data_IF_393765807176
#
_entry.id   IF_393765807176
#
_cell.length_a   1.000
_cell.length_b   1.000
_cell.length_c   1.000
_cell.angle_alpha   90.00
_cell.angle_beta   90.00
_cell.angle_gamma   90.00
#
_symmetry.space_group_name_H-M   'P 1'
#
loop_
_entity.id
_entity.type
_entity.pdbx_description
1 polymer ?
#
# COMPACT_ATOMS: atom_id res chain seq x y z
N UNK A 1 6.72 -10.50 1.15
CA UNK A 1 6.65 -9.11 2.09
C UNK A 1 5.63 -9.69 2.91
N UNK A 2 4.62 -9.14 2.52
CA UNK A 2 3.32 -8.99 3.64
C UNK A 2 2.95 -9.88 4.60
N UNK A 3 3.39 -11.14 4.27
CA UNK A 3 3.43 -12.55 5.32
C UNK A 3 4.50 -12.62 6.23
N UNK A 4 5.55 -12.17 6.38
CA UNK A 4 6.64 -12.41 6.76
C UNK A 4 6.74 -11.40 7.60
N UNK A 5 6.41 -10.01 7.58
CA UNK A 5 5.87 -8.71 8.22
C UNK A 5 4.59 -9.10 9.30
N UNK A 6 3.69 -9.55 8.85
CA UNK A 6 2.58 -10.07 9.61
C UNK A 6 2.98 -11.68 10.52
N UNK A 7 3.60 -12.37 9.78
CA UNK A 7 3.91 -13.35 10.78
C UNK A 7 4.80 -12.62 11.90
N UNK A 8 5.98 -12.18 11.51
CA UNK A 8 6.81 -11.58 12.48
C UNK A 8 6.26 -9.99 13.76
N UNK A 9 5.53 -9.49 13.24
CA UNK A 9 4.87 -8.49 13.83
C UNK A 9 3.51 -8.94 14.52
N UNK A 10 3.05 -9.72 14.03
CA UNK A 10 1.07 -9.90 14.24
C UNK A 10 0.45 -8.75 14.32
N UNK A 11 0.54 -8.01 13.69
CA UNK A 11 0.61 -6.97 13.71
C UNK A 11 -0.56 -6.23 12.36
N UNK A 12 -1.90 -5.81 12.26
CA UNK A 12 -2.52 -6.21 10.96
C UNK A 12 -1.80 -4.43 10.13
N UNK A 13 -1.62 -4.20 8.96
CA UNK A 13 -1.15 -3.59 8.18
C UNK A 13 -2.60 -2.05 8.29
N UNK A 14 -1.54 -1.14 8.02
CA UNK A 14 -2.24 0.03 7.94
C UNK A 14 -2.20 0.72 6.77
N UNK A 15 -3.32 1.43 6.43
CA UNK A 15 -3.65 1.98 4.75
C UNK A 15 -3.33 3.56 5.49
N UNK A 16 -2.20 3.81 4.49
CA UNK A 16 -1.86 5.32 4.30
C UNK A 16 -2.37 6.05 2.94
N UNK A 17 -2.38 7.30 2.48
CA UNK A 17 -2.44 8.03 1.86
C UNK A 17 -1.77 7.51 0.89
N UNK A 18 -1.86 7.46 -0.21
CA UNK A 18 -1.55 6.85 -1.72
C UNK A 18 -0.34 8.00 -2.16
N UNK A 19 1.01 7.96 -2.01
CA UNK A 19 2.04 8.83 -2.30
C UNK A 19 1.59 8.94 -3.82
N UNK A 20 1.31 10.28 -4.10
CA UNK A 20 0.40 10.45 -5.54
C UNK A 20 1.84 10.25 -6.60
N UNK A 21 2.36 9.46 -7.62
CA UNK A 21 2.61 8.39 -8.49
C UNK A 21 2.89 7.37 -8.43
N UNK A 22 1.06 6.41 -8.72
CA UNK A 22 1.40 5.08 -8.69
C UNK A 22 1.52 4.91 -10.27
N UNK A 23 2.91 5.18 -10.98
CA UNK A 23 2.75 5.10 -12.36
C UNK A 23 2.12 5.74 -13.59
N UNK A 24 2.24 7.24 -14.07
CA UNK A 24 2.09 7.19 -15.16
C UNK A 24 2.29 6.24 -16.29
N UNK A 25 0.95 5.13 -16.48
CA UNK A 25 1.06 4.14 -17.46
C UNK A 25 0.89 4.61 -19.12
N UNK A 26 0.24 5.86 -18.60
CA UNK A 26 0.05 6.49 -20.12
C UNK A 26 1.91 7.26 -21.00
N UNK A 27 2.87 7.28 -20.46
CA UNK A 27 4.03 8.29 -20.96
C UNK A 27 4.90 6.90 -21.73
N UNK A 28 4.87 5.42 -20.87
CA UNK A 28 5.21 4.53 -21.66
C UNK A 28 4.61 3.28 -21.76
N UNK A 29 4.34 3.05 -23.10
CA UNK A 29 4.20 1.98 -23.89
C UNK A 29 3.54 0.54 -23.53
N UNK A 30 4.43 -0.03 -22.02
CA UNK A 30 4.27 -0.88 -21.25
C UNK A 30 2.86 -1.16 -21.20
N UNK A 31 2.13 -2.39 -21.50
CA UNK A 31 1.15 -2.95 -20.43
C UNK A 31 1.05 -3.11 -19.60
N UNK A 32 0.77 -2.42 -18.24
CA UNK A 32 0.89 -2.75 -17.18
C UNK A 32 0.03 -4.26 -16.94
N UNK A 33 1.00 -5.26 -16.47
CA UNK A 33 0.40 -6.49 -15.56
C UNK A 33 -0.56 -6.94 -15.50
N UNK A 34 -1.25 -5.73 -14.42
CA UNK A 34 -2.13 -5.33 -13.75
C UNK A 34 -3.72 -5.62 -14.86
N UNK A 35 -3.47 -5.45 -15.97
CA UNK A 35 -4.55 -5.33 -17.04
C UNK A 35 -4.56 -6.55 -17.81
N UNK A 36 -4.06 -7.75 -16.94
CA UNK A 36 -3.74 -8.96 -17.87
C UNK A 36 -4.81 -10.13 -16.32
N UNK A 37 -6.04 -10.68 -16.51
CA UNK A 37 -7.07 -11.49 -16.05
C UNK A 37 -5.72 -12.45 -14.69
N UNK A 38 -4.41 -13.33 -15.93
CA UNK A 38 -4.40 -13.82 -15.54
C UNK A 38 -2.71 -13.43 -14.44
N UNK A 39 -3.14 -12.07 -14.20
CA UNK A 39 -2.45 -12.00 -12.65
C UNK A 39 -2.86 -11.71 -11.44
N UNK A 40 -4.28 -12.03 -11.61
CA UNK A 40 -5.22 -11.88 -10.26
C UNK A 40 -5.09 -13.46 -10.20
N UNK A 41 -4.90 -14.42 -10.67
CA UNK A 41 -5.21 -16.24 -10.79
C UNK A 41 -3.50 -16.03 -10.47
N UNK A 42 -2.49 -15.72 -10.56
CA UNK A 42 -1.54 -15.69 -9.73
C UNK A 42 -1.19 -15.03 -9.27
N UNK A 43 -1.79 -14.35 -8.26
CA UNK A 43 -1.81 -13.66 -7.08
C UNK A 43 -2.66 -14.33 -6.16
N UNK A 44 -3.39 -15.16 -6.28
CA UNK A 44 -4.65 -16.55 -5.65
C UNK A 44 -3.81 -17.16 -5.36
N UNK A 45 -2.86 -17.67 -6.16
CA UNK A 45 -1.71 -18.92 -6.30
C UNK A 45 -0.86 -19.03 -5.59
N UNK A 46 -0.24 -17.56 -5.60
CA UNK A 46 0.81 -16.68 -4.86
C UNK A 46 0.11 -16.61 -2.55
N UNK A 47 -0.90 -16.31 -2.58
CA UNK A 47 -1.34 -16.48 -1.07
C UNK A 47 -1.68 -17.77 -0.77
N UNK A 48 -1.87 -19.00 -1.64
CA UNK A 48 -2.29 -19.94 -1.21
C UNK A 48 -0.86 -20.80 -0.99
N UNK A 49 0.06 -20.34 -1.62
CA UNK A 49 1.38 -21.25 -1.81
C UNK A 49 2.32 -20.73 -0.32
N UNK A 50 1.64 -19.72 -0.17
CA UNK A 50 2.71 -19.07 1.46
C UNK A 50 1.29 -19.06 2.62
N UNK A 51 0.20 -19.54 2.32
CA UNK A 51 -0.67 -20.04 3.43
C UNK A 51 0.57 -21.98 3.77
N UNK A 52 0.47 -22.23 2.54
CA UNK A 52 0.63 -24.14 2.64
C UNK A 52 2.18 -23.48 3.57
N UNK A 53 3.29 -22.65 3.09
CA UNK A 53 4.48 -22.54 3.61
C UNK A 53 4.63 -22.27 5.00
N UNK A 54 3.91 -21.34 5.88
CA UNK A 54 3.74 -21.01 6.80
C UNK A 54 3.00 -21.92 7.61
N UNK A 55 2.03 -22.71 6.92
CA UNK A 55 0.96 -23.59 7.91
C UNK A 55 -0.35 -23.10 8.77
N UNK A 56 -0.53 -21.47 8.40
CA UNK A 56 -1.62 -20.79 8.42
C UNK A 56 -1.49 -19.80 7.73
N UNK A 57 -2.49 -19.11 7.67
CA UNK A 57 -2.72 -17.64 7.49
C UNK A 57 -2.69 -16.93 8.44
N UNK A 58 -1.41 -15.89 7.94
CA UNK A 58 -0.68 -14.50 9.08
C UNK A 58 -1.00 -13.45 8.94
N UNK A 59 -1.51 -13.29 7.63
CA UNK A 59 -2.07 -11.89 7.22
C UNK A 59 -3.93 -11.31 8.09
N UNK A 60 -3.73 -10.25 8.73
CA UNK A 60 -4.66 -9.64 9.57
C UNK A 60 -5.44 -8.64 8.87
N UNK A 61 -6.76 -8.49 9.10
CA UNK A 61 -7.55 -7.78 8.42
C UNK A 61 -7.55 -6.21 9.64
N UNK A 62 -7.59 -5.48 8.44
CA UNK A 62 -7.53 -3.78 9.53
C UNK A 62 -8.73 -2.99 8.68
N UNK A 63 -9.47 -2.19 8.97
CA UNK A 63 -9.93 -1.17 9.02
C UNK A 63 -9.34 0.03 9.07
N UNK A 64 -7.75 0.14 9.30
CA UNK A 64 -7.46 1.34 9.69
C UNK A 64 -7.13 1.93 8.72
N UNK A 65 -7.34 3.30 8.49
CA UNK A 65 -6.33 4.49 7.38
C UNK A 65 -6.12 5.72 8.31
N UNK A 66 -5.16 6.28 7.88
CA UNK A 66 -4.62 7.20 8.50
C UNK A 66 -4.19 8.32 6.94
N UNK A 67 -4.85 9.11 6.67
CA UNK A 67 -5.01 10.76 5.62
C UNK A 67 -4.55 11.57 6.41
N UNK A 68 -3.77 12.19 5.93
CA UNK A 68 -3.20 13.58 5.86
C UNK A 68 -4.76 14.84 5.53
N UNK A 69 -5.10 15.14 6.66
CA UNK A 69 -6.16 15.85 6.40
C UNK A 69 -6.36 17.32 5.74
N UNK A 70 -4.87 17.74 6.31
CA UNK A 70 -4.65 19.37 5.48
C UNK A 70 -3.44 19.09 4.44
N UNK A 71 -3.05 18.24 4.07
CA UNK A 71 -2.13 18.16 2.95
C UNK A 71 -2.67 18.36 1.94
N UNK A 72 -1.35 19.97 1.31
CA UNK A 72 -1.50 20.69 0.55
C UNK A 72 -2.83 21.39 0.29
N UNK A 73 -3.49 21.72 1.82
CA UNK A 73 -4.45 22.72 1.94
C UNK A 73 -3.42 23.97 2.29
N UNK A 74 -4.15 24.91 2.03
CA UNK A 74 -3.94 26.65 2.13
C UNK A 74 -3.74 27.19 3.97
N UNK A 75 -3.96 26.51 4.48
CA UNK A 75 -3.88 26.75 5.98
C UNK A 75 -2.17 26.87 6.09
N UNK A 76 -2.29 27.55 6.84
CA UNK A 76 -0.82 28.08 7.41
C UNK A 76 0.02 26.66 7.90
N UNK A 77 1.71 26.35 7.33
CA UNK A 77 1.99 24.93 8.01
C UNK A 77 2.20 25.14 9.86
N UNK A 78 1.81 26.47 10.40
CA UNK A 78 2.18 26.48 11.59
C UNK A 78 0.96 25.70 12.34
N UNK A 79 -0.38 25.48 11.60
CA UNK A 79 -1.62 24.75 12.15
C UNK A 79 -1.41 23.12 12.02
N UNK A 80 -0.66 23.07 10.98
CA UNK A 80 -0.23 21.19 10.25
C UNK A 80 0.47 20.76 11.51
N UNK A 81 -0.12 19.42 12.34
CA UNK A 81 0.62 18.84 12.67
C UNK A 81 1.66 17.83 12.11
N UNK A 82 1.74 17.72 10.77
CA UNK A 82 2.69 16.83 9.93
C UNK A 82 3.26 17.79 8.61
N UNK A 83 3.93 19.55 9.37
CA UNK A 83 4.57 20.04 8.63
C UNK A 83 5.39 19.49 7.16
N UNK A 84 6.39 18.48 8.09
CA UNK A 84 7.42 18.33 7.33
C UNK A 84 6.81 16.39 6.14
N UNK A 85 5.25 16.75 5.77
CA UNK A 85 5.09 15.47 5.21
C UNK A 85 5.01 16.30 3.14
N UNK A 86 4.59 17.61 3.27
CA UNK A 86 4.46 17.96 2.28
C UNK A 86 6.38 18.35 1.50
N UNK A 87 6.98 18.35 2.43
CA UNK A 87 8.51 18.40 1.48
C UNK A 87 9.07 17.14 1.43
N UNK A 88 8.11 16.03 0.98
CA UNK A 88 8.34 14.53 0.73
C UNK A 88 7.76 14.66 -0.63
N UNK A 89 8.70 15.86 -1.45
CA UNK A 89 8.20 15.63 -2.70
C UNK A 89 9.13 14.82 -3.38
N UNK A 90 8.73 13.67 -4.58
CA UNK A 90 9.89 13.27 -5.19
C UNK A 90 10.42 14.21 -5.94
#
# INVERSE_FOLDING_TARGET
>A
MNFLVSHVTRRPPIKVTQRKLYKDTTVAGIRSPWNDPDHFIQRQTCMNTFVAVFGYMPLLRSNMRLDPVLFKDSVSNLRKKYRQIELVSN
#
